data_IF_716797030351
#
_entry.id   IF_716797030351
#
_cell.length_a   1.000
_cell.length_b   1.000
_cell.length_c   1.000
_cell.angle_alpha   90.00
_cell.angle_beta   90.00
_cell.angle_gamma   90.00
#
_symmetry.space_group_name_H-M   'P 1'
#
loop_
_entity.id
_entity.type
_entity.pdbx_description
1 polymer ?
#
# COMPACT_ATOMS: atom_id res chain seq x y z
N UNK A 1 -5.00 -15.26 13.59
CA UNK A 1 -4.37 -16.17 14.80
C UNK A 1 -3.88 -15.95 15.83
N UNK A 2 -3.84 -16.20 17.16
CA UNK A 2 -3.05 -16.02 18.24
C UNK A 2 -2.45 -17.11 19.07
N UNK A 3 -1.34 -16.68 19.42
CA UNK A 3 -0.29 -17.74 20.66
C UNK A 3 -1.28 -17.60 21.84
N UNK A 4 -0.80 -18.56 22.85
CA UNK A 4 -1.27 -19.03 24.08
C UNK A 4 -1.47 -17.44 25.09
N UNK A 5 -0.50 -16.68 24.75
CA UNK A 5 -0.92 -15.22 25.18
C UNK A 5 -1.78 -14.09 24.59
N UNK A 6 -2.55 -14.72 24.21
CA UNK A 6 -3.62 -13.75 23.30
C UNK A 6 -2.66 -12.94 22.23
N UNK A 7 -0.97 -13.13 21.83
CA UNK A 7 -0.90 -12.37 20.75
C UNK A 7 -1.08 -12.45 19.38
N UNK A 8 -1.02 -11.67 18.55
CA UNK A 8 -1.22 -11.93 16.99
C UNK A 8 0.42 -11.70 16.48
N UNK A 9 0.84 -12.28 15.46
CA UNK A 9 1.75 -12.34 14.56
C UNK A 9 2.50 -10.80 14.93
N UNK A 10 1.53 -9.91 14.67
CA UNK A 10 1.83 -8.26 14.34
C UNK A 10 2.47 -7.77 15.99
N UNK A 11 1.72 -8.34 16.93
CA UNK A 11 1.87 -8.37 18.02
C UNK A 11 3.24 -8.85 18.39
N UNK A 12 3.64 -10.13 18.85
CA UNK A 12 5.07 -10.77 18.64
C UNK A 12 6.18 -10.42 18.01
N UNK A 13 5.85 -9.78 17.01
CA UNK A 13 6.96 -9.36 15.72
C UNK A 13 7.11 -7.96 16.45
N UNK A 14 6.53 -6.95 16.92
CA UNK A 14 6.54 -5.67 17.23
C UNK A 14 7.35 -5.93 19.30
N UNK A 15 6.77 -7.11 19.88
CA UNK A 15 7.28 -7.04 21.15
C UNK A 15 8.28 -7.64 21.28
N UNK A 16 8.79 -8.85 20.72
CA UNK A 16 9.54 -10.05 21.28
C UNK A 16 10.84 -10.06 19.98
N UNK A 17 10.60 -9.26 19.27
CA UNK A 17 11.91 -9.09 18.00
C UNK A 17 12.58 -8.11 18.79
N UNK A 18 13.63 -7.90 18.38
CA UNK A 18 14.84 -6.42 18.83
C UNK A 18 14.37 -5.57 17.85
N UNK A 19 12.94 -4.44 18.03
CA UNK A 19 13.05 -3.14 16.78
C UNK A 19 14.32 -2.18 17.41
N UNK A 20 15.06 -2.57 18.44
CA UNK A 20 16.11 -2.14 18.95
C UNK A 20 17.68 -1.98 17.71
N UNK A 21 17.16 -3.13 16.73
CA UNK A 21 18.22 -2.94 16.11
C UNK A 21 17.21 -2.91 14.41
N UNK A 22 17.32 -1.93 13.24
CA UNK A 22 17.06 -2.09 12.13
C UNK A 22 16.87 -2.92 11.56
N UNK A 23 16.23 -4.29 11.26
CA UNK A 23 17.02 -5.49 10.85
C UNK A 23 15.59 -5.20 9.96
N UNK A 24 16.87 -5.42 8.14
CA UNK A 24 15.82 -5.46 7.04
C UNK A 24 15.18 -6.28 7.10
N UNK A 25 15.57 -7.95 7.62
CA UNK A 25 14.17 -8.72 7.73
C UNK A 25 12.95 -8.19 8.64
N UNK A 26 12.90 -7.78 9.77
CA UNK A 26 12.59 -7.46 10.45
C UNK A 26 10.99 -6.40 9.47
N UNK A 27 11.19 -5.67 8.87
CA UNK A 27 10.93 -4.31 8.34
C UNK A 27 10.15 -5.21 7.12
N UNK A 28 10.49 -6.25 6.33
CA UNK A 28 10.01 -7.27 5.60
C UNK A 28 9.13 -8.17 5.92
N UNK A 29 8.70 -8.49 7.16
CA UNK A 29 7.97 -9.52 7.96
C UNK A 29 6.69 -8.60 8.17
N UNK A 30 7.39 -7.01 9.06
CA UNK A 30 5.94 -6.40 9.23
C UNK A 30 5.08 -5.56 8.03
N UNK A 31 5.74 -5.54 6.53
CA UNK A 31 5.41 -5.15 6.00
C UNK A 31 4.17 -5.89 4.71
N UNK A 32 5.07 -7.41 5.19
CA UNK A 32 3.99 -8.63 5.02
C UNK A 32 2.66 -8.19 5.74
N UNK A 33 2.89 -8.64 7.18
CA UNK A 33 1.99 -8.81 7.92
C UNK A 33 0.64 -7.85 7.51
N UNK A 34 1.15 -6.39 7.52
CA UNK A 34 0.48 -5.11 6.78
C UNK A 34 -0.06 -5.20 6.07
N UNK A 35 0.50 -5.64 5.10
CA UNK A 35 -0.32 -5.73 3.46
C UNK A 35 -1.17 -7.18 3.54
N UNK A 36 -1.39 -8.01 4.40
CA UNK A 36 -2.22 -9.07 4.84
C UNK A 36 -3.27 -8.71 5.24
N UNK A 37 -3.68 -7.04 5.85
CA UNK A 37 -5.04 -6.76 6.33
C UNK A 37 -4.25 -7.22 8.37
N UNK A 38 -3.41 -7.52 8.42
CA UNK A 38 -3.50 -7.55 9.85
C UNK A 38 -3.81 -6.70 11.31
N UNK A 39 -4.50 -6.88 11.81
CA UNK A 39 -5.22 -6.14 13.03
C UNK A 39 -4.13 -5.74 13.94
N UNK A 40 -3.87 -4.12 13.93
CA UNK A 40 -3.49 -3.53 14.68
C UNK A 40 -3.65 -3.03 15.81
N UNK A 41 -5.09 -3.00 15.92
CA UNK A 41 -5.75 -2.95 17.41
C UNK A 41 -6.42 -4.39 18.08
N UNK A 42 -6.22 -5.50 17.92
CA UNK A 42 -5.85 -6.40 18.36
C UNK A 42 -5.22 -7.11 19.60
N UNK A 43 -5.94 -7.21 20.89
CA UNK A 43 -5.57 -6.90 22.15
C UNK A 43 -4.75 -8.53 22.57
N UNK A 44 -3.52 -8.19 23.28
CA UNK A 44 -3.04 -9.60 23.94
C UNK A 44 -4.11 -10.51 25.21
N UNK A 45 -3.97 -11.16 25.73
CA UNK A 45 -5.16 -11.71 26.79
C UNK A 45 -4.77 -10.98 28.06
N UNK A 46 -4.27 -10.17 27.95
CA UNK A 46 -3.66 -8.56 29.06
C UNK A 46 -4.51 -7.30 28.58
N UNK A 47 -5.21 -6.98 27.61
CA UNK A 47 -6.03 -6.29 26.89
C UNK A 47 -4.83 -5.13 26.35
N UNK A 48 -4.08 -5.43 26.10
CA UNK A 48 -2.59 -4.74 25.74
C UNK A 48 -2.87 -4.77 23.89
N UNK A 49 -2.52 -3.47 23.42
CA UNK A 49 -1.98 -3.55 21.81
C UNK A 49 -0.81 -3.35 21.12
N UNK A 50 -0.86 -3.64 20.09
CA UNK A 50 0.66 -2.88 19.43
C UNK A 50 1.10 -1.54 19.98
N UNK A 51 -0.06 -0.49 20.08
CA UNK A 51 0.29 1.17 20.43
C UNK A 51 0.88 1.63 21.50
N UNK A 52 0.03 0.83 22.73
CA UNK A 52 0.89 0.51 24.01
C UNK A 52 1.89 0.37 24.03
N UNK A 53 2.50 -0.06 23.16
CA UNK A 53 4.33 -0.45 23.03
C UNK A 53 4.80 0.24 21.95
N UNK A 54 4.09 1.10 21.37
CA UNK A 54 4.90 2.25 20.36
C UNK A 54 4.84 3.57 21.01
N UNK A 55 4.11 3.30 22.06
CA UNK A 55 4.42 4.71 23.07
C UNK A 55 5.87 5.25 23.79
N UNK A 56 6.53 4.08 23.83
CA UNK A 56 8.23 3.84 24.00
C UNK A 56 8.86 4.50 23.16
N UNK A 57 8.07 4.57 21.89
CA UNK A 57 8.89 4.38 20.45
C UNK A 57 9.35 6.41 20.17
N UNK A 58 10.45 6.12 19.16
CA UNK A 58 10.04 7.95 18.40
C UNK A 58 9.89 7.44 16.80
N UNK A 59 9.59 8.37 16.27
CA UNK A 59 9.04 8.46 14.76
C UNK A 59 9.99 8.82 14.09
N UNK A 60 11.36 8.37 14.75
CA UNK A 60 12.63 8.02 14.02
C UNK A 60 12.55 6.94 13.27
N UNK A 61 12.09 5.86 14.11
CA UNK A 61 11.60 4.17 14.04
C UNK A 61 10.96 3.82 12.27
N UNK A 62 12.06 3.64 11.56
CA UNK A 62 11.06 3.06 9.98
C UNK A 62 9.97 2.52 10.01
N UNK A 63 10.17 1.08 11.27
CA UNK A 63 8.89 0.38 11.14
C UNK A 63 7.77 0.95 12.05
N UNK A 64 7.71 2.14 12.88
CA UNK A 64 6.81 2.90 13.82
C UNK A 64 6.37 3.68 12.12
N UNK A 65 7.01 4.46 11.50
CA UNK A 65 6.79 4.68 10.49
C UNK A 65 6.13 4.45 9.25
N UNK A 66 5.94 2.81 9.24
CA UNK A 66 5.06 1.80 8.28
C UNK A 66 3.87 1.56 8.97
N UNK A 67 3.64 1.56 10.47
CA UNK A 67 2.45 1.04 10.74
C UNK A 67 1.65 2.66 11.42
N UNK A 68 2.90 3.63 10.88
CA UNK A 68 1.24 4.87 10.68
C UNK A 68 1.01 5.21 9.63
N UNK A 69 1.87 5.12 8.55
CA UNK A 69 1.64 5.32 7.23
C UNK A 69 0.65 4.29 6.66
N UNK A 70 0.34 3.01 7.40
CA UNK A 70 -0.53 1.89 6.73
C UNK A 70 -1.68 2.25 7.81
N UNK A 71 -2.13 2.83 8.76
CA UNK A 71 -2.87 3.33 9.62
C UNK A 71 -3.47 4.50 8.60
N UNK A 72 -3.19 5.07 8.83
CA UNK A 72 -3.96 6.67 7.58
C UNK A 72 -4.38 6.00 6.76
N UNK A 73 -3.19 5.29 5.85
CA UNK A 73 -4.14 4.40 5.03
C UNK A 73 -5.78 4.21 4.41
N UNK A 74 -5.42 2.70 5.79
CA UNK A 74 -6.36 2.19 6.08
C UNK A 74 -7.49 2.81 6.79
N UNK A 75 -7.64 4.17 7.51
CA UNK A 75 -8.47 5.16 7.46
C UNK A 75 -9.49 5.95 6.79
N UNK A 76 -8.38 6.59 5.76
CA UNK A 76 -8.85 6.93 4.73
C UNK A 76 -9.50 6.19 3.78
N UNK A 77 -9.01 5.05 3.87
CA UNK A 77 -9.75 3.55 2.80
C UNK A 77 -11.10 3.66 3.21
N UNK A 78 -11.07 3.94 4.47
CA UNK A 78 -12.80 3.88 5.20
C UNK A 78 -12.89 2.30 5.69
N UNK A 79 -12.00 1.74 6.29
CA UNK A 79 -11.48 0.12 6.67
C UNK A 79 -11.72 0.07 7.44
N UNK A 80 -12.23 1.02 9.06
CA UNK A 80 -11.66 1.24 10.20
C UNK A 80 -12.50 0.96 11.47
N UNK A 81 -12.67 0.63 12.43
CA UNK A 81 -13.73 0.50 13.62
C UNK A 81 -13.14 1.78 14.48
N UNK A 82 -14.39 2.07 15.54
CA UNK A 82 -14.26 3.36 16.36
C UNK A 82 -13.09 3.26 17.63
N UNK A 83 -12.43 2.16 17.28
CA UNK A 83 -11.49 1.34 18.28
C UNK A 83 -10.00 2.71 18.26
N UNK A 84 -9.92 3.35 16.65
CA UNK A 84 -9.10 4.32 16.13
C UNK A 84 -9.07 5.53 16.94
N UNK A 85 -10.50 6.09 17.33
CA UNK A 85 -11.10 7.61 17.96
C UNK A 85 -10.10 7.70 19.40
N UNK A 86 -9.71 6.13 20.22
CA UNK A 86 -9.43 5.97 21.40
C UNK A 86 -7.88 6.49 20.88
N UNK A 87 -7.15 6.01 20.22
CA UNK A 87 -5.43 5.67 19.89
C UNK A 87 -5.35 7.15 19.22
N UNK A 88 -5.77 7.79 18.31
CA UNK A 88 -6.05 9.18 17.55
C UNK A 88 -5.98 10.08 19.14
N UNK A 89 -6.53 10.11 19.80
CA UNK A 89 -6.49 11.02 21.37
C UNK A 89 -5.48 10.97 22.01
N UNK A 90 -5.21 9.81 22.04
CA UNK A 90 -3.94 9.24 23.22
C UNK A 90 -2.69 9.76 22.15
N UNK A 91 -2.57 9.48 21.58
CA UNK A 91 -1.60 10.31 20.25
C UNK A 91 -1.27 11.55 20.32
N UNK A 92 -2.22 12.38 19.88
CA UNK A 92 -2.41 13.68 20.00
C UNK A 92 -1.93 14.51 21.79
N UNK A 93 -2.20 13.73 22.59
CA UNK A 93 -2.35 14.14 24.36
C UNK A 93 -0.63 13.96 24.43
N UNK A 94 -0.43 12.63 23.97
CA UNK A 94 0.95 12.12 24.57
C UNK A 94 2.01 12.35 24.17
N UNK A 95 1.97 12.34 22.41
CA UNK A 95 3.23 11.99 21.99
C UNK A 95 3.07 12.87 20.17
N UNK A 96 3.11 14.47 20.61
CA UNK A 96 2.96 15.50 19.70
C UNK A 96 3.66 15.10 18.44
N UNK A 97 4.83 14.18 18.42
CA UNK A 97 5.49 14.09 17.16
C UNK A 97 5.03 13.07 16.35
N UNK A 98 4.86 12.22 16.77
CA UNK A 98 4.02 10.63 16.34
C UNK A 98 2.50 11.57 15.69
N UNK A 99 1.52 12.05 16.37
CA UNK A 99 0.54 12.69 15.96
C UNK A 99 0.50 14.12 14.71
N UNK A 100 2.31 14.34 14.46
CA UNK A 100 2.31 15.42 13.25
C UNK A 100 2.72 14.89 12.57
N UNK A 101 3.19 13.92 12.31
CA UNK A 101 3.85 12.98 11.29
C UNK A 101 2.45 11.66 10.74
N UNK A 102 1.54 11.68 11.92
CA UNK A 102 0.57 10.58 11.11
C UNK A 102 -0.42 11.47 10.27
N UNK A 103 -0.93 13.05 10.82
CA UNK A 103 -1.44 13.89 10.14
C UNK A 103 -0.59 14.07 9.06
N UNK A 104 0.40 14.36 8.86
CA UNK A 104 1.32 14.63 7.27
C UNK A 104 1.01 13.58 6.08
N UNK A 105 0.91 11.89 7.02
CA UNK A 105 0.25 11.18 6.17
C UNK A 105 -1.17 10.96 5.95
N UNK A 106 -1.99 11.77 6.22
CA UNK A 106 -3.30 11.70 5.62
C UNK A 106 -3.32 12.91 5.10
N UNK A 107 -2.61 13.91 5.70
CA UNK A 107 -2.84 14.95 4.19
C UNK A 107 -2.09 14.53 3.04
N UNK A 108 -1.05 13.72 2.73
CA UNK A 108 -0.37 13.18 2.12
C UNK A 108 -1.57 12.22 1.07
N UNK A 109 -2.20 11.24 1.92
CA UNK A 109 -2.95 10.68 1.10
C UNK A 109 -4.46 11.79 0.51
N UNK A 110 -4.76 12.63 0.79
CA UNK A 110 -5.76 13.47 0.95
C UNK A 110 -5.66 14.31 -0.78
N UNK A 111 -4.31 14.85 -0.69
CA UNK A 111 -3.10 15.20 -2.17
C UNK A 111 -3.22 14.06 -2.81
N UNK A 112 -3.27 13.14 -3.02
CA UNK A 112 -2.87 11.54 -3.43
C UNK A 112 -4.21 11.42 -3.91
N UNK A 113 -5.30 11.47 -3.73
CA UNK A 113 -7.24 11.51 -3.73
C UNK A 113 -6.81 12.65 -4.80
N UNK A 114 -6.53 13.82 -5.10
CA UNK A 114 -6.89 14.67 -5.69
C UNK A 114 -5.88 14.80 -6.82
N UNK A 115 -5.05 13.93 -6.95
CA UNK A 115 -3.65 14.36 -7.95
C UNK A 115 -4.14 13.02 -8.99
N UNK A 116 -5.15 13.72 -10.40
CA UNK A 116 -5.28 12.61 -11.13
C UNK A 116 -4.06 12.70 -11.90
N UNK A 117 -3.85 11.04 -12.55
CA UNK A 117 -2.58 10.98 -13.38
C UNK A 117 -3.12 10.69 -14.98
N UNK A 118 -4.66 9.99 -14.84
CA UNK A 118 -5.18 9.98 -16.09
C UNK A 118 -6.93 9.76 -16.14
N UNK A 119 -7.40 10.64 -16.73
CA UNK A 119 -8.88 10.37 -16.56
C UNK A 119 -9.39 10.27 -15.14
N UNK A 120 -9.93 9.67 -14.71
CA UNK A 120 -10.28 9.82 -13.34
C UNK A 120 -9.37 8.50 -12.25
N UNK A 121 -8.18 8.49 -12.79
CA UNK A 121 -7.36 7.34 -11.99
C UNK A 121 -6.28 8.60 -11.12
N UNK A 122 -6.35 8.90 -10.07
CA UNK A 122 -5.51 9.39 -9.21
C UNK A 122 -4.23 8.57 -8.73
N UNK A 123 -3.54 8.91 -8.12
CA UNK A 123 -2.00 8.85 -7.19
C UNK A 123 -2.55 7.56 -6.26
N UNK A 124 -3.34 7.95 -5.85
CA UNK A 124 -4.17 6.89 -4.70
C UNK A 124 -5.02 5.61 -5.08
N UNK A 125 -5.35 5.85 -6.13
CA UNK A 125 -5.92 4.76 -6.85
C UNK A 125 -4.78 3.72 -7.25
N UNK A 126 -3.16 4.49 -8.13
CA UNK A 126 -1.92 4.16 -8.23
C UNK A 126 -1.70 2.70 -7.51
N UNK A 127 -1.40 3.81 -5.69
CA UNK A 127 -1.02 2.90 -4.51
C UNK A 127 -2.07 1.62 -4.25
N UNK A 128 -3.07 1.89 -4.21
CA UNK A 128 -4.48 1.19 -3.54
C UNK A 128 -4.48 0.16 -4.49
N UNK A 129 -4.82 0.01 -5.57
CA UNK A 129 -5.15 -1.00 -6.69
C UNK A 129 -5.03 -2.10 -6.31
N UNK A 130 -5.40 -3.27 -6.93
CA UNK A 130 -4.84 -4.30 -7.77
C UNK A 130 -3.82 -4.09 -8.93
N UNK A 131 -2.98 -5.02 -8.99
CA UNK A 131 -2.64 -4.35 -10.76
C UNK A 131 -3.03 -5.19 -11.59
N UNK A 132 -3.91 -6.29 -11.17
CA UNK A 132 -5.17 -6.80 -11.85
C UNK A 132 -6.42 -5.33 -12.70
N UNK A 133 -6.11 -4.63 -11.43
CA UNK A 133 -7.08 -3.14 -12.06
C UNK A 133 -6.84 -2.19 -12.84
N UNK A 134 -5.52 -2.13 -12.66
CA UNK A 134 -4.17 -0.99 -12.66
C UNK A 134 -4.40 -1.25 -14.44
N UNK A 135 -4.55 -2.74 -14.82
CA UNK A 135 -3.81 -3.39 -16.29
C UNK A 135 -4.83 -2.54 -17.44
N UNK A 136 -5.64 -2.09 -17.27
CA UNK A 136 -6.54 -1.56 -17.62
C UNK A 136 -6.15 -0.05 -18.82
N UNK A 137 -5.56 0.51 -17.56
CA UNK A 137 -4.98 1.74 -17.71
C UNK A 137 -3.45 1.56 -18.38
N UNK A 138 -2.64 0.21 -17.72
CA UNK A 138 -1.53 0.40 -18.35
C UNK A 138 -1.11 0.42 -20.34
N UNK A 139 -3.07 -0.20 -20.12
CA UNK A 139 -2.91 -0.24 -22.04
C UNK A 139 -2.81 0.81 -22.78
N UNK A 140 -2.62 2.33 -21.90
CA UNK A 140 -2.57 3.40 -22.44
C UNK A 140 -1.24 4.04 -22.40
N UNK A 141 -1.01 4.23 -23.52
CA UNK A 141 0.58 4.50 -23.64
C UNK A 141 0.68 6.00 -23.08
N UNK A 142 -0.11 6.78 -22.69
CA UNK A 142 -0.59 8.14 -22.46
C UNK A 142 -0.63 7.65 -21.24
N UNK A 143 -1.26 6.94 -20.31
CA UNK A 143 -1.37 6.99 -18.79
C UNK A 143 0.30 6.76 -17.92
N UNK A 144 1.05 5.72 -18.89
CA UNK A 144 2.31 5.68 -18.01
C UNK A 144 2.87 7.19 -18.85
N UNK A 145 3.09 7.57 -19.72
CA UNK A 145 3.83 8.82 -20.06
C UNK A 145 2.86 10.40 -18.77
N UNK A 146 1.50 10.22 -18.33
CA UNK A 146 1.90 11.05 -17.47
C UNK A 146 2.12 10.80 -16.17
N UNK A 147 1.83 9.72 -15.35
CA UNK A 147 2.68 9.78 -14.69
C UNK A 147 4.10 9.33 -14.29
N UNK A 148 4.25 9.31 -15.57
CA UNK A 148 6.17 9.94 -15.32
C UNK A 148 6.20 11.37 -15.23
N UNK A 149 5.16 12.29 -15.60
CA UNK A 149 5.21 13.73 -15.73
C UNK A 149 4.69 14.39 -14.54
N UNK A 150 3.63 13.12 -13.37
CA UNK A 150 3.80 13.88 -12.25
C UNK A 150 4.94 13.86 -11.09
N UNK A 151 4.63 15.19 -10.30
CA UNK A 151 5.40 15.43 -9.54
C UNK A 151 5.60 14.76 -8.17
N UNK A 152 6.31 13.56 -7.89
CA UNK A 152 5.81 12.59 -6.59
C UNK A 152 6.90 13.11 -5.72
N UNK A 153 7.73 14.30 -5.83
CA UNK A 153 8.79 14.90 -4.87
C UNK A 153 7.46 15.37 -3.61
N UNK A 154 6.14 15.78 -4.20
CA UNK A 154 5.23 16.14 -3.03
C UNK A 154 4.68 15.36 -2.53
N UNK A 155 4.94 14.03 -2.58
CA UNK A 155 4.12 12.71 -1.74
C UNK A 155 5.57 12.34 -1.26
N UNK A 156 6.16 12.90 0.13
CA UNK A 156 7.66 12.45 0.71
C UNK A 156 7.26 11.34 1.49
N UNK A 157 6.29 11.01 2.21
CA UNK A 157 5.94 9.88 3.01
C UNK A 157 5.81 8.97 1.75
N UNK A 158 4.97 8.69 0.61
CA UNK A 158 4.92 7.51 0.00
C UNK A 158 5.22 7.31 -1.36
N UNK A 159 6.27 8.29 -1.51
CA UNK A 159 7.13 8.08 -2.74
C UNK A 159 7.19 7.10 -3.55
N UNK A 160 8.22 6.16 -2.76
CA UNK A 160 8.71 4.80 -2.31
C UNK A 160 7.91 3.81 -2.99
N UNK A 161 7.07 3.86 -1.99
CA UNK A 161 5.55 3.34 -2.06
C UNK A 161 4.43 3.03 -3.57
N UNK A 162 4.54 4.44 -3.90
CA UNK A 162 3.88 4.71 -5.20
C UNK A 162 4.68 4.13 -6.33
N UNK A 163 6.19 4.60 -6.09
CA UNK A 163 7.15 3.96 -7.78
C UNK A 163 6.51 2.62 -7.67
N UNK A 164 6.99 1.69 -6.09
CA UNK A 164 6.83 0.21 -6.49
C UNK A 164 5.16 -0.24 -6.87
N UNK A 165 4.26 0.57 -6.41
CA UNK A 165 3.22 0.39 -6.89
C UNK A 165 2.73 0.18 -8.82
N UNK A 166 3.01 1.65 -8.99
CA UNK A 166 3.20 1.69 -10.13
C UNK A 166 4.32 0.70 -11.40
N UNK A 167 5.37 0.77 -11.05
CA UNK A 167 6.41 -0.79 -11.43
C UNK A 167 5.74 -2.07 -11.61
N UNK A 168 5.27 -2.64 -10.48
CA UNK A 168 4.76 -4.06 -10.01
C UNK A 168 3.35 -3.63 -11.22
N UNK A 169 2.51 -2.71 -11.45
CA UNK A 169 1.41 -3.36 -11.86
C UNK A 169 1.96 -2.90 -13.79
N UNK A 170 2.99 -2.29 -13.75
CA UNK A 170 3.75 -2.35 -15.65
C UNK A 170 4.10 -3.51 -15.82
N UNK A 171 4.90 -4.41 -14.84
CA UNK A 171 5.70 -5.62 -14.91
C UNK A 171 4.58 -6.45 -15.14
N UNK A 172 3.51 -6.40 -14.19
CA UNK A 172 2.56 -7.39 -14.55
C UNK A 172 1.85 -7.01 -16.17
N UNK A 173 1.42 -6.10 -16.72
CA UNK A 173 0.97 -5.73 -17.88
C UNK A 173 2.03 -6.31 -18.62
N UNK A 174 3.07 -6.39 -19.00
CA UNK A 174 4.06 -6.77 -19.83
C UNK A 174 3.94 -8.11 -19.96
N UNK A 175 3.95 -8.64 -19.09
CA UNK A 175 3.58 -10.34 -18.78
C UNK A 175 2.49 -10.97 -19.48
N UNK A 176 0.71 -10.02 -19.59
CA UNK A 176 0.03 -10.14 -20.21
C UNK A 176 0.34 -9.81 -21.28
N UNK A 177 1.17 -8.95 -22.00
CA UNK A 177 1.04 -8.84 -23.42
C UNK A 177 1.96 -9.90 -24.27
N UNK A 178 2.93 -10.56 -23.72
CA UNK A 178 3.93 -11.77 -23.81
C UNK A 178 3.00 -12.70 -23.68
N UNK A 179 2.05 -12.85 -22.93
CA UNK A 179 0.90 -14.05 -23.10
C UNK A 179 0.08 -13.75 -23.78
N UNK A 180 -0.55 -12.55 -24.20
CA UNK A 180 -1.38 -12.18 -25.30
C UNK A 180 -0.45 -12.71 -26.94
N UNK A 181 0.72 -12.18 -26.97
CA UNK A 181 1.79 -12.17 -28.36
C UNK A 181 1.70 -13.73 -28.63
N UNK A 182 1.94 -14.83 -27.20
CA UNK A 182 2.34 -15.93 -27.54
C UNK A 182 0.68 -16.49 -28.01
N UNK A 183 -0.32 -16.21 -27.51
CA UNK A 183 -1.47 -16.54 -28.03
C UNK A 183 -2.07 -16.67 -29.59
N UNK A 184 -1.22 -15.37 -29.68
CA UNK A 184 -1.43 -14.20 -30.95
C UNK A 184 -0.51 -15.69 -32.49
N UNK A 185 0.68 -15.48 -31.78
CA UNK A 185 1.83 -16.22 -32.61
C UNK A 185 1.12 -17.76 -32.88
N UNK A 186 0.78 -18.39 -31.84
CA UNK A 186 -0.01 -19.95 -31.71
C UNK A 186 -1.21 -19.95 -32.93
N UNK A 187 -2.00 -18.90 -32.27
CA UNK A 187 -3.34 -19.07 -33.36
C UNK A 187 -3.16 -19.08 -35.07
N UNK A 188 -2.01 -17.92 -35.26
CA UNK A 188 -1.87 -17.61 -36.15
C UNK A 188 -1.40 -19.28 -37.15
N UNK A 189 -0.21 -20.32 -36.76
CA UNK A 189 0.19 -21.00 -37.14
C UNK A 189 -0.16 -21.76 -37.28
N UNK A 190 -1.83 -22.08 -36.09
CA UNK A 190 -2.75 -23.23 -36.30
C UNK A 190 -3.89 -22.89 -36.95
N UNK A 191 -4.22 -21.63 -37.10
CA UNK A 191 -5.48 -21.11 -37.83
C UNK A 191 -5.33 -19.95 -38.67
N UNK A 192 -4.20 -20.01 -39.77
CA UNK A 192 -4.02 -18.76 -40.07
C UNK A 192 -5.46 -17.47 -40.76
N UNK A 193 -6.42 -18.48 -41.11
CA UNK A 193 -7.67 -18.19 -41.92
C UNK A 193 -8.98 -17.65 -40.85
N UNK A 194 -8.93 -16.99 -39.17
CA UNK A 194 -9.26 -16.60 -37.91
C UNK A 194 -9.29 -15.47 -38.55
N UNK A 195 -8.44 -15.01 -38.46
CA UNK A 195 -7.67 -13.73 -38.05
C UNK A 195 -8.72 -12.26 -39.00
N UNK A 196 -9.77 -11.69 -38.45
CA UNK A 196 -10.03 -10.89 -39.09
C UNK A 196 -10.18 -10.01 -38.10
N UNK A 197 -9.01 -8.87 -37.57
CA UNK A 197 -9.32 -7.99 -36.48
C UNK A 197 -10.37 -6.97 -36.40
N UNK A 198 -11.04 -7.21 -35.60
CA UNK A 198 -12.16 -6.22 -35.61
C UNK A 198 -11.73 -4.83 -35.23
N UNK A 199 -11.34 -4.63 -36.37
CA UNK A 199 -10.87 -2.74 -36.03
C UNK A 199 -12.10 -2.03 -35.40
N UNK A 200 -11.62 -1.88 -33.72
CA UNK A 200 -12.95 -0.69 -33.74
C UNK A 200 -12.97 0.47 -34.64
N UNK A 201 -14.39 0.27 -35.58
CA UNK A 201 -14.79 1.79 -36.38
C UNK A 201 -14.31 3.06 -35.22
N UNK A 202 -14.00 4.50 -35.69
CA UNK A 202 -13.96 5.19 -35.57
C UNK A 202 -14.66 5.82 -34.19
#
# INVERSE_FOLDING_TARGET
MKNEYGETALYGLIEHQSFYETDKNTTKKLKILLSLGADMFATNNDGVTIFDSIERRTTEDPNIRLILRTLALRKIAGLQPSIELKYERLMEQEDPNLWEYFQKCIEEINRMKSTNVFKSCSVFEILTKCQCELELHMRYNEFRRRFRLVNLSIFHVYVDDINEAFERAERYYNCVLDQENLINEALYNFFPEMFVRKGLVT
#
